data_IF_920820737966
#
_entry.id   IF_920820737966
#
_cell.length_a   1.000
_cell.length_b   1.000
_cell.length_c   1.000
_cell.angle_alpha   90.00
_cell.angle_beta   90.00
_cell.angle_gamma   90.00
#
_symmetry.space_group_name_H-M   'P 1'
#
loop_
_entity.id
_entity.type
_entity.pdbx_description
1 polymer ?
#
# COMPACT_ATOMS: atom_id res chain seq x y z
N UNK A 1 57.57 0.67 -4.04
CA UNK A 1 56.23 0.20 -4.10
C UNK A 1 55.43 -0.35 -2.97
N UNK A 2 55.61 1.12 -2.34
CA UNK A 2 54.27 1.27 -1.18
C UNK A 2 53.30 2.36 -2.11
N UNK A 3 53.75 3.00 -2.72
CA UNK A 3 52.96 4.28 -3.00
C UNK A 3 52.30 3.94 -4.10
N UNK A 4 52.83 3.11 -4.93
CA UNK A 4 51.95 2.73 -6.33
C UNK A 4 50.81 2.00 -6.13
N UNK A 5 50.64 0.82 -4.80
CA UNK A 5 49.68 0.21 -4.28
C UNK A 5 48.39 1.18 -3.57
N UNK A 6 49.13 2.39 -3.08
CA UNK A 6 47.76 3.27 -2.25
C UNK A 6 47.03 3.91 -3.39
N UNK A 7 47.74 4.68 -4.84
CA UNK A 7 47.24 5.10 -5.91
C UNK A 7 46.45 3.95 -6.16
N UNK A 8 46.39 2.70 -6.44
CA UNK A 8 45.45 1.82 -6.96
C UNK A 8 44.52 1.72 -6.33
N UNK A 9 44.95 1.72 -4.84
CA UNK A 9 43.41 1.43 -3.70
C UNK A 9 42.47 2.56 -3.51
N UNK A 10 43.52 3.59 -4.07
CA UNK A 10 42.58 4.93 -4.00
C UNK A 10 41.63 5.14 -5.36
N UNK A 11 42.45 4.63 -6.35
CA UNK A 11 41.74 4.92 -7.65
C UNK A 11 40.27 3.89 -7.56
N UNK A 12 40.49 2.22 -7.10
CA UNK A 12 39.93 1.55 -6.96
C UNK A 12 38.21 2.00 -6.60
N UNK A 13 38.82 2.67 -4.98
CA UNK A 13 37.25 3.64 -3.86
C UNK A 13 36.60 4.17 -4.84
N UNK A 14 37.22 5.31 -5.66
CA UNK A 14 36.68 5.99 -5.86
C UNK A 14 35.98 5.45 -7.17
N UNK A 15 36.21 4.34 -7.96
CA UNK A 15 35.22 3.67 -8.62
C UNK A 15 33.95 3.36 -7.89
N UNK A 16 34.19 2.49 -6.71
CA UNK A 16 33.15 1.92 -6.34
C UNK A 16 32.14 3.02 -5.41
N UNK A 17 32.95 4.39 -5.54
CA UNK A 17 31.76 5.14 -5.02
C UNK A 17 30.84 5.68 -5.78
N UNK A 18 31.51 5.75 -7.23
CA UNK A 18 31.01 6.68 -8.52
C UNK A 18 30.11 5.40 -8.70
N UNK A 19 30.25 4.44 -8.77
CA UNK A 19 29.27 2.75 -9.26
C UNK A 19 28.36 2.82 -7.71
N UNK A 20 28.65 3.17 -6.70
CA UNK A 20 27.61 3.18 -6.10
C UNK A 20 26.36 4.65 -5.67
N UNK A 21 27.24 5.42 -6.26
CA UNK A 21 26.46 6.90 -6.17
C UNK A 21 25.48 7.19 -7.26
N UNK A 22 25.76 6.42 -8.81
CA UNK A 22 25.12 6.04 -10.01
C UNK A 22 23.71 5.16 -9.94
N UNK A 23 24.09 3.74 -8.95
CA UNK A 23 23.07 3.13 -8.95
C UNK A 23 21.80 3.93 -7.60
N UNK A 24 22.36 4.30 -7.00
CA UNK A 24 21.90 5.37 -5.68
C UNK A 24 20.92 6.29 -6.75
N UNK A 25 21.69 6.97 -7.73
CA UNK A 25 20.46 7.83 -8.63
C UNK A 25 19.86 7.14 -9.79
N UNK A 26 20.03 6.27 -10.08
CA UNK A 26 19.39 5.31 -10.70
C UNK A 26 17.88 4.59 -10.02
N UNK A 27 18.03 4.59 -9.06
CA UNK A 27 16.88 4.01 -7.86
C UNK A 27 15.94 5.12 -7.85
N UNK A 28 16.76 6.23 -7.90
CA UNK A 28 15.74 7.64 -7.31
C UNK A 28 15.14 7.97 -8.74
N UNK A 29 14.85 7.62 -9.94
CA UNK A 29 15.12 8.30 -10.80
C UNK A 29 13.67 7.33 -12.17
N UNK A 30 13.14 6.28 -11.58
CA UNK A 30 12.29 5.76 -11.63
C UNK A 30 10.71 6.65 -12.06
N UNK A 31 10.56 7.27 -13.13
CA UNK A 31 9.74 7.81 -13.33
C UNK A 31 8.18 7.16 -13.15
N UNK A 32 7.43 7.59 -11.97
CA UNK A 32 6.19 7.07 -11.84
C UNK A 32 5.31 7.25 -12.68
N UNK A 33 5.13 6.57 -13.40
CA UNK A 33 3.61 6.81 -14.20
C UNK A 33 2.42 6.85 -13.17
N UNK A 34 1.59 7.63 -13.65
CA UNK A 34 0.11 7.54 -13.11
C UNK A 34 -0.74 7.09 -13.93
N UNK A 35 -1.23 5.91 -13.76
CA UNK A 35 -2.17 5.75 -14.75
C UNK A 35 -3.55 5.19 -14.02
N UNK A 36 -4.87 5.30 -14.96
CA UNK A 36 -6.17 5.56 -14.36
C UNK A 36 -6.46 4.28 -14.57
N UNK A 37 -7.01 3.40 -13.11
CA UNK A 37 -7.27 2.21 -12.56
C UNK A 37 -8.07 1.47 -13.72
N UNK A 38 -9.23 2.46 -14.13
CA UNK A 38 -10.30 2.25 -15.29
C UNK A 38 -9.83 1.21 -16.20
N UNK A 39 -8.58 1.46 -16.62
CA UNK A 39 -8.17 0.81 -18.21
C UNK A 39 -7.56 -0.28 -18.15
N UNK A 40 -7.28 -0.20 -16.95
CA UNK A 40 -6.33 -1.82 -15.80
C UNK A 40 -7.13 -2.84 -16.49
N UNK A 41 -6.20 -4.05 -16.96
CA UNK A 41 -7.39 -5.29 -17.24
C UNK A 41 -6.57 -5.78 -15.98
N UNK A 42 -7.46 -6.53 -15.63
CA UNK A 42 -7.50 -7.71 -14.08
C UNK A 42 -6.38 -8.72 -14.38
N UNK A 43 -5.77 -9.00 -13.91
CA UNK A 43 -4.94 -9.91 -13.99
C UNK A 43 -5.49 -11.74 -13.93
N UNK A 44 -4.53 -12.46 -14.41
CA UNK A 44 -5.58 -13.96 -14.68
C UNK A 44 -5.60 -14.36 -13.05
N UNK A 45 -6.46 -15.42 -12.85
CA UNK A 45 -6.51 -16.56 -11.52
C UNK A 45 -5.80 -16.99 -11.96
N UNK A 46 -4.56 -16.93 -10.57
CA UNK A 46 -2.94 -17.78 -10.61
C UNK A 46 -3.15 -18.62 -9.12
N UNK A 47 -4.51 -18.44 -8.30
CA UNK A 47 -4.93 -19.66 -7.15
C UNK A 47 -5.86 -19.91 -7.69
N UNK A 48 -6.12 -21.51 -7.69
CA UNK A 48 -7.14 -22.30 -8.32
C UNK A 48 -7.87 -22.43 -6.52
N UNK A 49 -7.72 -22.27 -5.83
CA UNK A 49 -8.34 -22.73 -4.41
C UNK A 49 -7.84 -21.28 -3.35
N UNK A 50 -8.34 -20.79 -2.39
CA UNK A 50 -7.66 -20.40 -1.14
C UNK A 50 -7.83 -21.06 -0.29
N UNK A 51 -7.06 -21.53 1.31
CA UNK A 51 -7.36 -22.17 2.38
C UNK A 51 -8.60 -21.54 2.95
N UNK A 52 -9.59 -22.42 3.70
CA UNK A 52 -10.74 -21.89 5.41
C UNK A 52 -9.94 -20.54 5.61
N UNK A 53 -9.06 -20.62 6.21
CA UNK A 53 -8.05 -19.55 6.96
C UNK A 53 -8.59 -18.00 6.19
N UNK A 54 -8.02 -18.43 5.03
CA UNK A 54 -8.04 -17.07 3.95
C UNK A 54 -9.36 -16.59 3.71
N UNK A 55 -10.43 -17.71 3.66
CA UNK A 55 -11.56 -17.23 3.35
C UNK A 55 -12.51 -16.64 4.12
N UNK A 56 -12.11 -17.04 5.67
CA UNK A 56 -12.82 -16.35 6.75
C UNK A 56 -12.02 -15.17 6.94
N UNK A 57 -10.93 -14.74 7.00
CA UNK A 57 -10.34 -13.85 6.81
C UNK A 57 -11.17 -12.90 5.53
N UNK A 58 -11.11 -13.06 4.81
CA UNK A 58 -11.64 -12.38 3.35
C UNK A 58 -12.97 -12.00 3.53
N UNK A 59 -13.93 -12.84 4.05
CA UNK A 59 -15.26 -12.71 4.39
C UNK A 59 -15.39 -11.24 5.34
N UNK A 60 -14.72 -11.59 6.63
CA UNK A 60 -14.40 -10.52 7.71
C UNK A 60 -14.45 -9.15 6.94
N UNK A 61 -13.17 -9.17 6.51
CA UNK A 61 -12.62 -7.83 5.50
C UNK A 61 -14.03 -7.21 4.39
N UNK A 62 -14.12 -8.14 3.64
CA UNK A 62 -15.67 -8.13 2.69
C UNK A 62 -16.75 -7.47 3.72
N UNK A 63 -16.83 -8.38 4.64
CA UNK A 63 -18.47 -7.47 5.52
C UNK A 63 -18.43 -6.25 6.42
N UNK A 64 -16.91 -5.46 6.57
CA UNK A 64 -16.80 -4.45 7.21
C UNK A 64 -16.32 -3.38 6.19
N UNK A 65 -16.11 -3.60 4.93
CA UNK A 65 -16.06 -2.61 4.01
C UNK A 65 -17.54 -2.73 2.97
N UNK A 66 -18.18 -3.23 3.47
CA UNK A 66 -19.66 -3.96 2.97
C UNK A 66 -20.61 -2.52 2.07
N UNK A 67 -20.28 -1.49 3.34
CA UNK A 67 -20.79 -0.36 2.68
C UNK A 67 -20.39 0.72 2.28
N UNK A 68 -19.35 1.02 1.56
CA UNK A 68 -18.12 1.81 1.49
C UNK A 68 -17.43 1.31 -0.16
N UNK A 69 -17.36 0.08 -0.19
CA UNK A 69 -16.71 -0.77 -1.26
C UNK A 69 -17.76 -1.96 -1.37
N UNK A 70 -18.57 -1.87 -1.90
CA UNK A 70 -19.93 -2.96 -2.18
C UNK A 70 -19.33 -4.00 -3.05
N UNK A 71 -18.52 -4.60 -3.16
CA UNK A 71 -18.18 -5.93 -3.98
C UNK A 71 -18.88 -7.02 -3.60
N UNK A 72 -19.34 -8.20 -4.09
CA UNK A 72 -19.61 -9.53 -3.17
C UNK A 72 -18.16 -10.06 -2.90
N UNK A 73 -18.87 -10.99 -1.36
CA UNK A 73 -18.05 -11.65 -1.18
C UNK A 73 -17.04 -12.94 -2.56
N UNK A 74 -18.18 -13.44 -3.48
CA UNK A 74 -17.90 -14.19 -4.60
C UNK A 74 -16.33 -13.38 -5.12
N UNK A 75 -16.51 -12.14 -5.64
CA UNK A 75 -15.54 -11.12 -6.36
C UNK A 75 -14.58 -11.16 -5.37
N UNK A 76 -15.11 -10.88 -3.92
CA UNK A 76 -14.20 -10.83 -3.16
C UNK A 76 -12.12 -11.89 -3.19
N UNK A 77 -13.23 -12.77 -2.82
CA UNK A 77 -12.20 -14.11 -3.31
C UNK A 77 -11.73 -14.06 -4.53
N UNK A 78 -12.38 -14.12 -5.55
CA UNK A 78 -12.08 -14.18 -7.00
C UNK A 78 -10.97 -13.15 -7.08
N UNK A 79 -10.76 -11.83 -6.59
CA UNK A 79 -9.70 -11.42 -6.95
C UNK A 79 -8.38 -11.69 -5.77
N UNK A 80 -8.31 -11.95 -4.62
CA UNK A 80 -7.47 -12.58 -4.11
C UNK A 80 -7.00 -13.71 -4.49
N UNK A 81 -7.41 -14.12 -5.34
CA UNK A 81 -6.90 -15.58 -6.04
C UNK A 81 -6.29 -14.97 -7.49
N UNK A 82 -6.11 -13.97 -7.53
CA UNK A 82 -5.48 -13.43 -8.51
C UNK A 82 -3.73 -12.81 -8.00
N UNK A 83 -3.92 -12.33 -7.23
CA UNK A 83 -2.78 -11.77 -5.80
C UNK A 83 -1.46 -13.18 -6.40
N UNK A 84 -0.53 -12.87 -6.33
CA UNK A 84 0.46 -13.80 -6.21
C UNK A 84 1.05 -14.16 -4.80
N UNK A 85 0.51 -12.68 -4.03
CA UNK A 85 0.95 -13.65 -2.44
C UNK A 85 -0.47 -13.62 -1.55
N UNK A 86 -1.31 -14.07 -1.85
CA UNK A 86 -2.88 -13.90 -0.82
C UNK A 86 -2.62 -13.56 0.71
N UNK A 87 -1.57 -14.47 1.01
CA UNK A 87 -1.51 -13.97 2.61
C UNK A 87 -0.66 -12.38 2.92
N UNK A 88 -0.12 -12.31 1.74
CA UNK A 88 0.26 -10.84 2.06
C UNK A 88 -0.81 -10.17 1.52
N UNK A 89 -1.08 -10.02 0.90
CA UNK A 89 -2.73 -9.18 0.70
C UNK A 89 -3.45 -9.05 1.90
N UNK A 90 -3.99 -9.96 1.77
CA UNK A 90 -4.55 -10.72 3.54
C UNK A 90 -4.49 -9.87 4.62
N UNK A 91 -3.57 -10.04 4.86
CA UNK A 91 -2.37 -9.13 5.64
C UNK A 91 -2.74 -7.46 5.95
N UNK A 92 -2.36 -6.86 4.69
CA UNK A 92 -2.53 -5.36 4.18
C UNK A 92 -4.22 -5.07 4.41
N UNK A 93 -5.17 -5.78 3.78
CA UNK A 93 -6.12 -5.88 3.95
C UNK A 93 -7.25 -6.13 5.30
N UNK A 94 -6.49 -6.65 6.27
CA UNK A 94 -7.08 -6.38 7.63
C UNK A 94 -6.58 -5.34 8.43
N UNK A 95 -5.28 -4.82 8.18
CA UNK A 95 -4.19 -3.58 8.86
C UNK A 95 -5.53 -2.20 8.67
N UNK A 96 -5.75 -2.69 7.42
CA UNK A 96 -7.00 -1.50 7.18
C UNK A 96 -8.07 -1.54 7.30
N UNK A 97 -9.00 -2.45 7.66
CA UNK A 97 -10.27 -2.91 8.18
C UNK A 97 -9.44 -2.54 9.74
N UNK A 98 -8.87 -2.71 10.40
CA UNK A 98 -8.29 -2.20 12.13
C UNK A 98 -8.63 -1.05 11.55
N UNK A 99 -7.61 -0.61 11.36
CA UNK A 99 -7.93 1.12 11.31
C UNK A 99 -9.20 1.88 10.78
N UNK A 100 -10.25 1.26 10.18
CA UNK A 100 -11.04 2.15 9.41
C UNK A 100 -12.23 1.29 10.82
N UNK A 101 -12.26 0.33 11.44
CA UNK A 101 -13.53 -0.07 12.86
C UNK A 101 -12.79 0.94 13.82
N UNK A 102 -11.73 1.13 13.94
CA UNK A 102 -11.05 2.04 15.08
C UNK A 102 -11.60 3.37 15.07
N UNK A 103 -11.30 3.49 13.79
CA UNK A 103 -12.23 5.36 13.85
C UNK A 103 -13.78 5.17 13.54
N UNK A 104 -14.18 4.08 13.01
CA UNK A 104 -15.66 4.29 12.66
C UNK A 104 -16.41 4.12 13.94
N UNK A 105 -15.85 3.05 14.33
CA UNK A 105 -16.59 2.70 15.95
C UNK A 105 -16.61 3.56 16.90
N UNK A 106 -16.19 4.98 16.94
CA UNK A 106 -16.14 5.89 17.96
C UNK A 106 -17.27 6.87 17.89
N UNK A 107 -17.82 6.77 16.26
CA UNK A 107 -19.45 7.65 16.31
C UNK A 107 -20.57 6.47 15.36
N UNK A 108 -21.28 6.20 16.17
CA UNK A 108 -22.40 5.18 15.87
C UNK A 108 -23.05 5.89 14.70
N UNK A 109 -23.16 6.94 14.79
CA UNK A 109 -23.91 7.99 13.94
C UNK A 109 -23.13 8.40 12.46
N UNK A 110 -21.68 8.06 12.28
CA UNK A 110 -20.89 8.27 11.10
C UNK A 110 -21.51 7.98 9.82
N UNK A 111 -21.42 8.90 8.85
CA UNK A 111 -22.40 8.72 7.78
C UNK A 111 -21.41 7.79 6.61
N UNK A 112 -22.26 7.49 5.73
CA UNK A 112 -21.26 6.24 4.66
C UNK A 112 -20.80 6.80 3.97
N UNK A 113 -20.83 8.64 3.67
CA UNK A 113 -19.96 9.52 3.13
C UNK A 113 -18.13 9.53 3.44
N UNK A 114 -18.78 10.14 4.92
CA UNK A 114 -17.29 10.09 6.03
C UNK A 114 -16.28 8.51 6.14
N UNK A 115 -17.46 7.59 6.39
CA UNK A 115 -16.57 5.68 6.18
C UNK A 115 -16.06 5.85 4.77
N UNK A 116 -16.92 5.99 3.43
CA UNK A 116 -16.04 6.32 2.35
C UNK A 116 -14.67 7.18 2.04
N UNK A 117 -14.72 7.97 2.71
CA UNK A 117 -13.53 9.15 3.00
C UNK A 117 -12.62 8.60 3.92
N UNK A 118 -12.95 8.04 4.75
CA UNK A 118 -11.54 7.06 5.43
C UNK A 118 -11.17 5.74 5.39
N UNK A 119 -12.48 5.51 4.06
CA UNK A 119 -11.30 3.96 3.17
C UNK A 119 -10.69 4.89 2.59
N UNK A 120 -11.09 5.93 1.65
CA UNK A 120 -10.15 5.96 0.71
C UNK A 120 -9.09 6.80 1.47
N UNK A 121 -8.94 7.28 2.42
CA UNK A 121 -7.39 7.59 3.29
C UNK A 121 -6.65 6.18 3.52
N UNK A 122 -7.58 5.41 4.29
CA UNK A 122 -6.29 3.98 4.40
C UNK A 122 -5.80 3.62 3.18
N UNK A 123 -6.26 3.42 2.28
CA UNK A 123 -6.57 2.45 1.15
C UNK A 123 -4.94 3.37 0.01
N UNK A 124 -5.09 4.86 0.18
CA UNK A 124 -4.34 5.46 -0.13
C UNK A 124 -2.55 5.42 0.78
N UNK A 125 -3.24 5.30 1.88
CA UNK A 125 -1.91 4.88 3.06
C UNK A 125 -1.41 3.90 2.63
N UNK A 126 -1.80 2.98 2.90
CA UNK A 126 -1.34 1.34 2.08
C UNK A 126 -0.12 1.51 1.52
N UNK A 127 -0.79 2.18 0.36
CA UNK A 127 0.01 2.27 -1.14
C UNK A 127 0.95 3.17 -0.97
N UNK A 128 1.08 3.95 -0.18
CA UNK A 128 2.01 5.77 -0.22
C UNK A 128 2.31 5.69 1.31
N UNK A 129 3.12 6.87 1.60
CA UNK A 129 3.87 7.90 2.40
C UNK A 129 2.59 8.73 2.88
N UNK A 130 2.56 8.59 4.40
CA UNK A 130 1.79 9.81 4.87
C UNK A 130 1.59 11.33 4.09
N UNK A 131 2.94 11.86 3.91
CA UNK A 131 3.12 13.05 3.03
C UNK A 131 2.60 13.20 1.62
N UNK A 132 3.05 12.59 0.84
CA UNK A 132 2.32 11.95 -0.29
C UNK A 132 1.13 11.86 -0.08
N UNK A 133 0.31 10.87 0.58
CA UNK A 133 -1.56 11.04 0.90
C UNK A 133 -2.06 12.69 1.05
N UNK A 134 -1.33 13.17 2.29
CA UNK A 134 -1.90 14.40 2.52
C UNK A 134 -1.82 15.39 1.14
N UNK A 135 -0.80 15.19 0.53
CA UNK A 135 -0.38 16.14 -0.97
C UNK A 135 -1.48 15.64 -1.90
N UNK A 136 -1.82 14.67 -2.08
CA UNK A 136 -2.56 14.11 -3.80
C UNK A 136 -4.20 14.09 -3.08
N UNK A 137 -4.96 13.72 -2.31
CA UNK A 137 -5.77 13.51 -1.73
C UNK A 137 -6.30 14.89 -0.96
N UNK A 138 -7.66 15.57 -1.08
CA UNK A 138 -8.71 16.71 -0.66
C UNK A 138 -9.94 15.41 0.08
N UNK A 139 -9.82 15.85 1.05
CA UNK A 139 -10.57 15.56 2.32
C UNK A 139 -11.74 16.88 2.35
N UNK A 140 -12.92 15.96 2.52
CA UNK A 140 -14.20 17.47 2.56
C UNK A 140 -14.54 16.95 4.32
N UNK A 141 -14.13 15.66 4.64
CA UNK A 141 -15.26 15.32 5.71
C UNK A 141 -14.32 15.18 7.00
N UNK A 142 -12.90 14.92 6.37
CA UNK A 142 -12.03 14.83 7.74
C UNK A 142 -11.44 15.69 8.07
N UNK A 143 -11.08 15.93 9.21
CA UNK A 143 -10.17 16.75 9.94
C UNK A 143 -8.91 16.77 9.77
N UNK A 144 -7.27 18.03 9.88
CA UNK A 144 -6.61 16.84 9.47
C UNK A 144 -6.36 16.08 11.11
N UNK A 145 -7.12 16.69 12.59
CA UNK A 145 -7.14 15.43 13.33
C UNK A 145 -7.34 14.13 13.34
N UNK A 146 -8.40 13.87 12.57
CA UNK A 146 -8.92 12.62 12.31
C UNK A 146 -7.97 11.88 11.12
N UNK A 147 -7.37 12.65 10.09
CA UNK A 147 -6.13 12.33 9.21
C UNK A 147 -5.09 11.57 10.01
N UNK A 148 -4.23 12.41 11.03
CA UNK A 148 -3.29 12.13 12.18
C UNK A 148 -3.47 11.08 13.09
N UNK A 149 -5.30 11.02 13.10
CA UNK A 149 -5.38 9.49 13.71
C UNK A 149 -5.60 8.48 13.31
N UNK A 150 -6.19 8.54 12.51
CA UNK A 150 -6.53 7.38 11.24
C UNK A 150 -5.02 6.80 10.67
N UNK A 151 -3.84 7.90 10.36
CA UNK A 151 -2.84 7.36 10.27
C UNK A 151 -1.50 6.55 11.63
N UNK A 152 -2.09 6.72 12.74
CA UNK A 152 -1.40 6.57 13.98
C UNK A 152 -2.08 4.88 13.95
N UNK A 153 -3.57 4.88 13.50
CA UNK A 153 -4.25 3.39 13.47
C UNK A 153 -3.62 2.62 12.43
N UNK A 154 -3.14 3.36 11.40
CA UNK A 154 -2.63 1.97 10.33
C UNK A 154 -1.00 1.76 10.46
N UNK A 155 -0.48 0.74 10.95
CA UNK A 155 0.78 0.05 11.47
C UNK A 155 1.61 -0.46 10.17
N UNK A 156 1.25 -0.96 9.06
CA UNK A 156 2.11 -1.43 8.24
C UNK A 156 3.04 0.02 7.50
N UNK A 157 4.26 -0.44 7.04
CA UNK A 157 4.45 0.71 6.31
C UNK A 157 4.62 0.66 4.97
N UNK A 158 4.18 1.74 4.47
CA UNK A 158 3.73 1.55 2.70
C UNK A 158 5.25 1.11 1.81
N UNK A 159 4.63 -0.27 1.10
CA UNK A 159 5.88 -0.41 0.14
C UNK A 159 5.20 -0.14 -1.21
N UNK A 160 6.06 0.68 -1.84
CA UNK A 160 4.81 0.87 -3.28
C UNK A 160 6.08 -0.49 -4.47
N UNK A 161 5.03 -0.60 -5.03
CA UNK A 161 5.50 -1.77 -6.15
C UNK A 161 6.69 -1.48 -6.76
N UNK A 162 7.40 -1.84 -6.98
CA UNK A 162 8.79 -1.33 -7.69
C UNK A 162 8.71 -1.99 -8.81
N UNK A 163 8.32 -1.74 -10.12
CA UNK A 163 8.67 -2.64 -11.44
C UNK A 163 10.12 -2.61 -11.64
N UNK A 164 10.65 -3.76 -11.91
CA UNK A 164 11.84 -4.11 -12.53
C UNK A 164 12.44 -4.55 -13.64
#
# INVERSE_FOLDING_TARGET
MKTNTIILLAGLILILVSIFTSYRKAQKNETLKNTDPNQLIPGPIVHNQLSEEQIEKITKIQSVFSDVYPISLEDSIKNFKRDRNPDNEIRVWFNMMNAYEKFVSKDPQITVEKKSEVFKLILSRSMMEESKVRSQTEFKLLSDTEIDEIFANYTLQSKPIITA
#
